data_IF_200293115960
#
_entry.id   IF_200293115960
#
_cell.length_a   1.000
_cell.length_b   1.000
_cell.length_c   1.000
_cell.angle_alpha   90.00
_cell.angle_beta   90.00
_cell.angle_gamma   90.00
#
_symmetry.space_group_name_H-M   'P 1'
#
loop_
_entity.id
_entity.type
_entity.pdbx_description
1 polymer ?
#
# COMPACT_ATOMS: atom_id res chain seq x y z
N UNK A 1 6.29 -38.14 42.12
CA UNK A 1 6.22 -37.19 41.39
C UNK A 1 6.86 -36.19 41.02
N UNK A 2 7.67 -36.48 39.66
CA UNK A 2 8.66 -35.83 39.11
C UNK A 2 8.61 -35.85 37.56
N UNK A 3 7.56 -35.76 36.57
CA UNK A 3 7.14 -36.34 35.46
C UNK A 3 6.01 -35.32 34.39
N UNK A 4 5.70 -34.35 35.37
CA UNK A 4 4.45 -32.81 34.59
C UNK A 4 5.42 -31.63 34.34
N UNK A 5 6.40 -31.09 34.59
CA UNK A 5 7.33 -30.58 34.50
C UNK A 5 7.84 -29.77 32.55
N UNK A 6 7.46 -30.89 31.99
CA UNK A 6 8.42 -30.60 31.23
C UNK A 6 7.70 -30.29 29.44
N UNK A 7 6.58 -30.15 29.38
CA UNK A 7 5.58 -30.31 28.26
C UNK A 7 4.93 -28.55 28.49
N UNK A 8 5.29 -27.96 29.51
CA UNK A 8 5.03 -26.40 28.95
C UNK A 8 5.47 -25.63 28.83
N UNK A 9 7.14 -26.07 28.14
CA UNK A 9 7.96 -25.06 27.63
C UNK A 9 8.15 -24.80 26.11
N UNK A 10 6.92 -25.63 25.38
CA UNK A 10 7.08 -25.76 23.58
C UNK A 10 5.87 -25.34 23.04
N UNK A 11 4.83 -24.90 23.57
CA UNK A 11 4.02 -23.61 23.01
C UNK A 11 4.37 -22.37 22.45
N UNK A 12 5.17 -21.57 23.36
CA UNK A 12 5.62 -20.74 22.52
C UNK A 12 6.15 -20.78 21.02
N UNK A 13 6.64 -21.87 20.28
CA UNK A 13 7.24 -21.79 19.34
C UNK A 13 6.22 -22.08 17.89
N UNK A 14 4.73 -22.45 18.20
CA UNK A 14 4.70 -22.92 16.80
C UNK A 14 3.33 -21.74 16.80
N UNK A 15 3.30 -20.66 17.72
CA UNK A 15 2.56 -18.99 16.71
C UNK A 15 3.22 -18.53 15.87
N UNK A 16 4.42 -18.27 16.20
CA UNK A 16 5.38 -17.73 15.18
C UNK A 16 5.68 -18.60 13.97
N UNK A 17 5.34 -19.67 13.64
CA UNK A 17 5.54 -20.16 12.17
C UNK A 17 4.14 -19.41 11.55
N UNK A 18 3.32 -20.05 12.08
CA UNK A 18 1.99 -19.63 11.05
C UNK A 18 1.74 -18.28 10.82
N UNK A 19 2.08 -17.10 11.58
CA UNK A 19 2.43 -16.03 11.15
C UNK A 19 3.24 -15.50 10.27
N UNK A 20 4.27 -16.36 10.54
CA UNK A 20 5.17 -16.06 9.20
C UNK A 20 5.47 -17.06 7.95
N UNK A 21 4.62 -17.88 7.52
CA UNK A 21 3.68 -19.06 6.68
C UNK A 21 2.64 -18.25 6.16
N UNK A 22 2.08 -17.27 7.02
CA UNK A 22 0.51 -16.21 5.95
C UNK A 22 1.23 -15.29 5.56
N UNK A 23 2.51 -14.16 6.08
CA UNK A 23 3.09 -13.24 5.34
C UNK A 23 3.93 -13.40 4.31
N UNK A 24 4.45 -14.74 4.33
CA UNK A 24 5.11 -15.15 2.68
C UNK A 24 3.69 -15.54 1.55
N UNK A 25 2.40 -16.12 2.17
CA UNK A 25 1.21 -15.92 1.32
C UNK A 25 0.99 -14.64 0.79
N UNK A 26 1.16 -13.73 1.39
CA UNK A 26 0.80 -12.41 1.24
C UNK A 26 1.33 -12.12 0.50
N UNK A 27 3.30 -12.03 0.22
CA UNK A 27 4.00 -11.24 -0.25
C UNK A 27 3.91 -12.21 -1.77
N UNK A 28 4.10 -13.02 -2.01
CA UNK A 28 3.58 -13.91 -2.60
C UNK A 28 2.44 -13.41 -3.70
N UNK A 29 0.79 -13.20 -3.50
CA UNK A 29 0.17 -12.66 -3.63
C UNK A 29 0.81 -11.39 -4.46
N UNK A 30 1.32 -10.60 -3.78
CA UNK A 30 1.40 -9.27 -4.29
C UNK A 30 2.34 -9.13 -5.53
N UNK A 31 3.79 -10.15 -5.12
CA UNK A 31 4.19 -10.33 -6.72
C UNK A 31 4.12 -10.78 -7.96
N UNK A 32 3.17 -11.84 -7.24
CA UNK A 32 2.45 -12.41 -8.81
C UNK A 32 1.54 -11.26 -9.44
N UNK A 33 0.85 -10.55 -8.60
CA UNK A 33 -0.25 -9.24 -9.44
C UNK A 33 0.90 -8.19 -9.98
N UNK A 34 1.66 -8.36 -9.46
CA UNK A 34 3.16 -7.01 -9.85
C UNK A 34 3.41 -7.59 -10.87
N UNK A 35 4.29 -8.65 -10.87
CA UNK A 35 4.66 -9.25 -12.33
C UNK A 35 3.76 -9.49 -13.26
N UNK A 36 2.46 -9.70 -13.47
CA UNK A 36 1.75 -9.83 -14.77
C UNK A 36 1.45 -8.56 -14.97
N UNK A 37 1.40 -7.33 -14.02
CA UNK A 37 1.71 -5.87 -14.67
C UNK A 37 2.44 -5.15 -15.09
N UNK A 38 3.43 -5.69 -14.80
CA UNK A 38 5.15 -5.34 -15.38
C UNK A 38 5.14 -6.00 -17.25
N UNK A 39 4.65 -7.34 -17.11
CA UNK A 39 4.38 -7.77 -18.39
C UNK A 39 3.31 -6.72 -19.62
N UNK A 40 2.39 -5.90 -19.24
CA UNK A 40 1.96 -5.38 -19.86
C UNK A 40 2.62 -3.87 -20.01
N UNK A 41 3.37 -3.79 -19.31
CA UNK A 41 3.92 -2.30 -19.31
C UNK A 41 5.21 -2.86 -20.37
N UNK A 42 6.06 -3.91 -20.42
CA UNK A 42 7.02 -4.32 -21.21
C UNK A 42 6.75 -4.18 -22.51
N UNK A 43 5.45 -4.81 -22.74
CA UNK A 43 4.58 -4.55 -24.16
C UNK A 43 4.46 -3.23 -24.83
N UNK A 44 4.23 -2.24 -23.61
CA UNK A 44 3.70 -0.51 -24.07
C UNK A 44 5.20 0.00 -24.61
N UNK A 45 6.05 -0.04 -23.63
CA UNK A 45 7.43 0.70 -23.42
C UNK A 45 8.50 0.28 -24.29
N UNK A 46 8.62 -1.21 -24.38
CA UNK A 46 9.64 -2.05 -24.93
C UNK A 46 10.87 -2.02 -23.99
N UNK A 47 11.65 -3.10 -24.22
CA UNK A 47 12.83 -2.74 -22.99
C UNK A 47 12.36 -2.80 -21.69
N UNK A 48 11.85 -3.76 -21.09
CA UNK A 48 11.91 -3.44 -19.69
C UNK A 48 13.78 -4.01 -19.02
N UNK A 49 14.27 -3.61 -18.32
CA UNK A 49 15.37 -3.92 -17.32
C UNK A 49 14.72 -4.55 -16.61
N UNK A 50 15.62 -6.05 -16.25
CA UNK A 50 15.21 -6.33 -14.86
C UNK A 50 14.82 -5.88 -13.26
N UNK A 51 15.08 -4.59 -13.24
CA UNK A 51 14.95 -3.95 -12.06
C UNK A 51 13.78 -2.83 -12.43
N UNK A 52 12.96 -2.45 -12.61
CA UNK A 52 12.04 -1.68 -12.92
C UNK A 52 11.64 -0.44 -12.31
N UNK A 53 12.43 0.50 -12.29
CA UNK A 53 12.40 1.68 -11.48
C UNK A 53 10.83 2.10 -10.95
N UNK A 54 10.24 1.95 -11.81
CA UNK A 54 8.47 2.04 -11.44
C UNK A 54 8.27 1.23 -10.72
N UNK A 55 8.71 -0.20 -10.43
CA UNK A 55 8.01 -1.12 -9.54
C UNK A 55 9.50 -1.09 -8.19
N UNK A 56 9.14 -1.02 -7.21
CA UNK A 56 10.01 -0.88 -6.43
C UNK A 56 9.77 -1.70 -5.16
N UNK A 57 10.65 -2.75 -4.53
CA UNK A 57 10.42 -3.52 -3.24
C UNK A 57 10.93 -2.64 -2.60
N UNK A 58 10.31 -2.21 -1.73
CA UNK A 58 10.39 -1.48 0.03
C UNK A 58 10.16 -2.30 1.00
N UNK A 59 11.03 -2.28 2.29
CA UNK A 59 11.55 -3.39 3.72
C UNK A 59 11.13 -4.15 2.92
N UNK A 60 12.04 -5.25 2.46
CA UNK A 60 12.34 -6.54 3.14
C UNK A 60 10.95 -7.84 2.35
N UNK A 61 10.59 -6.65 1.52
CA UNK A 61 9.30 -7.50 0.01
C UNK A 61 8.52 -7.67 0.75
N UNK A 62 7.88 -6.59 2.06
CA UNK A 62 6.68 -6.00 3.00
C UNK A 62 5.92 -4.94 2.41
N UNK A 63 6.33 -4.21 1.56
CA UNK A 63 5.55 -3.47 0.93
C UNK A 63 6.29 -3.27 -0.71
N UNK A 64 5.23 -2.87 -1.59
CA UNK A 64 5.75 -2.80 -2.75
C UNK A 64 5.31 -1.43 -3.34
N UNK A 65 5.91 -0.38 -4.18
CA UNK A 65 5.39 0.46 -4.77
C UNK A 65 5.77 0.38 -6.13
N UNK A 66 4.81 1.11 -6.99
CA UNK A 66 4.91 1.21 -8.62
C UNK A 66 4.19 2.69 -8.79
N UNK A 67 5.19 3.70 -9.87
CA UNK A 67 4.74 4.73 -9.96
C UNK A 67 4.57 4.67 -11.48
N UNK A 68 3.07 4.66 -11.46
CA UNK A 68 2.41 4.22 -12.93
C UNK A 68 2.76 5.50 -13.87
N UNK A 69 3.32 6.86 -13.59
CA UNK A 69 4.13 7.58 -15.01
C UNK A 69 5.32 8.18 -14.34
N UNK A 70 5.86 6.76 -14.06
CA UNK A 70 7.49 7.24 -14.16
C UNK A 70 8.15 7.89 -15.27
N UNK A 71 7.55 7.45 -16.33
CA UNK A 71 8.57 7.77 -17.93
C UNK A 71 7.82 9.25 -18.07
N UNK A 72 6.99 10.01 -17.47
CA UNK A 72 6.44 11.09 -18.00
C UNK A 72 7.57 12.49 -17.97
N UNK A 73 7.88 12.76 -19.59
CA UNK A 73 8.81 13.86 -19.73
C UNK A 73 9.05 15.09 -18.13
N UNK A 74 9.88 15.37 -18.09
CA UNK A 74 10.54 16.37 -16.93
C UNK A 74 9.63 15.74 -15.70
N UNK A 75 9.82 14.76 -15.01
CA UNK A 75 9.46 13.99 -13.95
C UNK A 75 10.28 14.46 -12.80
N UNK A 76 11.87 14.85 -13.27
CA UNK A 76 12.60 14.87 -12.94
C UNK A 76 12.76 16.41 -12.39
N UNK A 77 12.27 17.07 -13.05
CA UNK A 77 12.11 18.55 -13.05
C UNK A 77 11.07 19.00 -11.69
N UNK A 78 10.72 17.68 -11.05
CA UNK A 78 9.54 18.14 -9.89
C UNK A 78 10.00 17.93 -9.07
N UNK A 79 9.37 18.52 -7.33
CA UNK A 79 9.75 18.47 -6.56
C UNK A 79 9.75 16.87 -5.88
N UNK A 80 11.09 16.42 -5.44
CA UNK A 80 11.22 14.89 -5.00
C UNK A 80 11.02 14.91 -3.78
N UNK A 81 10.25 14.26 -3.36
CA UNK A 81 9.44 13.38 -1.57
C UNK A 81 10.78 13.19 -0.87
N UNK A 82 11.03 13.30 0.44
CA UNK A 82 12.14 13.28 1.04
C UNK A 82 11.42 13.46 2.75
N UNK A 83 12.52 12.63 3.92
CA UNK A 83 11.99 12.70 4.76
C UNK A 83 12.14 14.33 5.16
N UNK A 84 10.74 14.01 5.88
CA UNK A 84 10.77 15.91 6.93
C UNK A 84 9.78 16.66 6.04
N UNK A 85 9.87 16.18 4.90
CA UNK A 85 8.76 17.07 3.76
C UNK A 85 6.96 16.74 4.14
N UNK A 86 6.36 18.15 4.41
CA UNK A 86 5.18 18.30 3.69
C UNK A 86 4.23 17.73 2.39
N UNK A 87 3.72 16.11 2.44
CA UNK A 87 2.92 16.08 1.19
C UNK A 87 1.68 16.53 1.03
N UNK A 88 0.58 16.45 -0.11
CA UNK A 88 -0.70 16.50 0.10
C UNK A 88 -0.88 15.43 -1.01
N UNK A 89 -2.04 14.76 -0.33
CA UNK A 89 -1.97 13.36 -1.15
C UNK A 89 -4.03 12.94 -1.37
N UNK A 90 -3.80 12.92 -2.89
CA UNK A 90 -5.19 12.68 -3.11
C UNK A 90 -5.19 11.06 -2.90
N UNK A 91 -6.44 10.35 -2.88
CA UNK A 91 -6.28 8.57 -2.76
C UNK A 91 -7.37 8.21 -2.88
N UNK A 92 -7.21 6.93 -3.36
CA UNK A 92 -8.10 5.34 -2.69
C UNK A 92 -7.49 4.61 -1.91
N UNK A 93 -8.11 3.87 -0.91
CA UNK A 93 -7.40 2.41 -0.38
C UNK A 93 -8.26 1.60 -0.56
N UNK A 94 -7.63 0.79 -0.49
CA UNK A 94 -8.39 -0.66 -0.84
C UNK A 94 -7.88 -1.91 0.02
N UNK A 95 -8.82 -3.06 0.49
CA UNK A 95 -8.77 -4.01 0.40
C UNK A 95 -7.71 -4.79 -0.56
N UNK A 96 -7.04 -5.96 0.02
CA UNK A 96 -5.99 -6.71 -1.84
C UNK A 96 -6.22 -7.63 -1.07
N UNK A 97 -6.33 -8.48 -2.64
CA UNK A 97 -6.29 -9.96 -2.17
C UNK A 97 -5.77 -10.99 -2.95
N UNK A 98 -4.76 -9.93 -4.08
CA UNK A 98 -3.54 -9.98 -5.47
C UNK A 98 -4.28 -10.38 -6.60
N UNK A 99 -5.59 -9.59 -7.08
CA UNK A 99 -6.40 -8.99 -7.89
C UNK A 99 -6.40 -7.67 -7.95
N UNK A 100 -6.40 -7.15 -9.08
CA UNK A 100 -6.74 -6.16 -9.47
C UNK A 100 -7.92 -4.86 -8.32
N UNK A 101 -7.77 -4.17 -7.27
CA UNK A 101 -8.38 -3.92 -6.65
C UNK A 101 -10.16 -2.76 -7.69
N UNK A 102 -11.15 -3.37 -7.21
CA UNK A 102 -12.25 -2.57 -7.81
C UNK A 102 -12.79 -1.59 -6.49
N UNK A 103 -14.00 -0.44 -7.00
CA UNK A 103 -14.60 -0.20 -5.91
C UNK A 103 -15.26 -0.82 -4.99
N UNK A 104 -15.52 -2.01 -5.53
CA UNK A 104 -16.29 -2.48 -3.93
C UNK A 104 -15.14 -2.93 -2.62
N UNK A 105 -13.96 -2.97 -3.39
CA UNK A 105 -13.00 -3.38 -1.98
C UNK A 105 -12.22 -1.76 -1.76
N UNK A 106 -13.04 -0.65 -1.97
CA UNK A 106 -12.48 0.54 -1.39
C UNK A 106 -13.30 0.69 -0.03
N UNK A 107 -12.29 0.93 0.88
CA UNK A 107 -12.30 1.02 2.53
C UNK A 107 -12.42 2.48 2.45
N UNK A 108 -11.75 3.66 2.03
CA UNK A 108 -11.42 4.89 2.28
C UNK A 108 -11.15 5.66 1.03
N UNK A 109 -11.02 6.76 0.63
CA UNK A 109 -11.09 7.87 -0.28
C UNK A 109 -11.22 9.66 0.15
N UNK A 110 -10.62 10.15 -0.20
CA UNK A 110 -10.76 11.65 -0.62
C UNK A 110 -10.76 12.46 -1.38
N UNK A 111 -11.12 11.19 -2.85
CA UNK A 111 -11.77 11.62 -3.95
C UNK A 111 -13.20 11.95 -4.24
N UNK A 112 -13.40 13.08 -4.67
CA UNK A 112 -14.78 13.08 -4.43
C UNK A 112 -15.55 12.57 -5.49
N UNK A 113 -15.43 12.29 -6.40
CA UNK A 113 -15.83 11.65 -7.48
C UNK A 113 -15.95 10.19 -7.46
N UNK A 114 -15.14 9.59 -6.46
CA UNK A 114 -15.11 8.14 -5.67
C UNK A 114 -16.39 7.94 -4.84
N UNK A 115 -16.19 8.92 -3.69
CA UNK A 115 -17.19 8.93 -2.80
C UNK A 115 -18.33 9.08 -3.65
N UNK A 116 -18.98 10.36 -4.25
CA UNK A 116 -20.02 10.23 -4.47
C UNK A 116 -20.42 8.92 -5.57
N UNK A 117 -19.68 8.09 -6.26
CA UNK A 117 -20.15 6.95 -7.09
C UNK A 117 -20.40 6.33 -5.85
N UNK A 118 -19.47 6.23 -4.78
CA UNK A 118 -19.66 4.74 -3.57
C UNK A 118 -21.45 4.96 -2.84
N UNK A 119 -21.43 6.91 -2.61
CA UNK A 119 -22.59 6.87 -1.97
C UNK A 119 -23.79 6.13 -2.72
N UNK A 120 -23.68 6.92 -3.96
CA UNK A 120 -24.87 6.47 -4.63
C UNK A 120 -24.90 5.07 -4.70
N UNK A 121 -24.10 4.25 -5.18
CA UNK A 121 -24.10 3.01 -5.11
C UNK A 121 -24.86 2.02 -3.96
N UNK A 122 -24.63 2.54 -2.81
CA UNK A 122 -25.03 2.11 -1.47
C UNK A 122 -26.50 2.84 -1.22
N UNK A 123 -26.17 4.04 -1.96
CA UNK A 123 -27.43 4.41 -1.16
C UNK A 123 -27.69 4.89 -0.36
N UNK A 124 -26.54 5.34 0.35
CA UNK A 124 -25.41 6.29 1.69
C UNK A 124 -25.09 7.50 1.35
N UNK A 125 -24.99 8.46 2.33
CA UNK A 125 -24.33 9.40 2.47
C UNK A 125 -22.68 8.89 2.70
N UNK A 126 -21.80 8.69 1.45
CA UNK A 126 -20.30 8.73 2.77
C UNK A 126 -19.68 10.07 3.12
N UNK A 127 -19.89 10.22 4.51
CA UNK A 127 -19.09 11.38 4.51
C UNK A 127 -17.74 11.04 5.41
N UNK A 128 -17.24 10.66 4.18
CA UNK A 128 -15.34 10.96 4.14
C UNK A 128 -14.76 12.84 3.32
N UNK A 129 -14.00 13.02 4.24
CA UNK A 129 -13.10 14.27 3.82
C UNK A 129 -12.73 14.29 2.80
N UNK A 130 -12.63 15.42 1.76
CA UNK A 130 -12.72 15.81 0.38
C UNK A 130 -11.41 16.23 0.47
N UNK A 131 -10.97 17.03 1.50
CA UNK A 131 -10.13 17.94 1.08
C UNK A 131 -8.59 16.74 0.48
N UNK A 132 -7.51 17.49 0.63
CA UNK A 132 -6.13 16.49 0.04
C UNK A 132 -5.93 16.03 1.63
N UNK A 133 -5.30 14.99 2.01
CA UNK A 133 -4.64 14.29 3.16
C UNK A 133 -2.86 15.27 3.00
N UNK A 134 -2.85 15.75 4.38
CA UNK A 134 -1.55 16.53 4.53
C UNK A 134 -0.96 15.11 5.38
N UNK A 135 0.10 15.42 5.02
CA UNK A 135 1.04 14.59 6.01
C UNK A 135 2.48 14.86 6.17
N UNK A 136 3.06 14.76 6.97
CA UNK A 136 4.56 15.30 7.46
C UNK A 136 5.22 13.79 7.33
N UNK A 137 6.36 13.47 6.92
CA UNK A 137 6.93 12.19 6.86
C UNK A 137 8.14 12.53 8.07
N UNK A 138 7.55 11.25 8.92
CA UNK A 138 8.36 10.75 10.05
C UNK A 138 7.47 11.59 11.30
N UNK A 139 6.64 12.26 11.14
CA UNK A 139 6.19 12.89 12.47
C UNK A 139 4.50 12.54 12.40
N UNK A 140 3.92 12.52 11.45
CA UNK A 140 2.50 12.22 10.78
C UNK A 140 2.40 10.30 11.13
N UNK A 141 1.35 10.05 12.22
CA UNK A 141 1.36 8.81 12.42
C UNK A 141 0.01 7.95 11.24
N UNK A 142 1.00 7.53 10.25
CA UNK A 142 0.20 6.80 9.26
C UNK A 142 0.68 5.33 9.00
N UNK A 143 0.44 4.51 8.09
CA UNK A 143 0.74 3.16 8.35
C UNK A 143 2.47 2.85 7.50
N UNK A 144 2.79 2.58 8.40
CA UNK A 144 4.69 2.09 7.87
C UNK A 144 4.62 1.46 6.24
N UNK A 145 4.16 1.07 6.09
CA UNK A 145 4.22 0.43 4.54
C UNK A 145 3.80 1.93 3.65
N UNK A 146 3.07 2.45 3.75
CA UNK A 146 2.98 3.96 3.30
C UNK A 146 3.96 4.78 3.40
N UNK A 147 4.08 4.86 4.21
CA UNK A 147 5.27 6.39 5.11
C UNK A 147 6.86 5.54 4.10
N UNK A 148 7.09 4.45 4.26
CA UNK A 148 8.44 4.06 3.62
C UNK A 148 8.19 4.36 2.17
N UNK A 149 7.08 4.08 1.58
CA UNK A 149 7.14 3.77 0.14
C UNK A 149 7.21 5.16 -0.41
N UNK A 150 6.95 5.99 0.07
CA UNK A 150 6.94 7.25 -0.21
C UNK A 150 8.49 8.25 -0.55
N UNK A 151 9.01 8.50 -0.13
CA UNK A 151 10.70 9.10 -0.28
C UNK A 151 10.87 8.52 -1.90
N UNK A 152 11.64 9.28 -2.97
CA UNK A 152 11.87 9.68 -3.93
C UNK A 152 10.83 9.15 -5.14
N UNK A 153 9.48 9.66 -4.61
CA UNK A 153 8.39 9.95 -5.40
C UNK A 153 8.35 11.43 -5.73
N UNK A 154 7.84 11.67 -6.88
CA UNK A 154 7.79 13.97 -6.86
C UNK A 154 6.84 13.99 -6.88
N UNK A 155 6.48 15.03 -7.10
CA UNK A 155 5.26 15.85 -6.98
C UNK A 155 4.16 15.33 -8.24
N UNK A 156 3.30 15.80 -8.67
CA UNK A 156 2.39 14.84 -9.53
C UNK A 156 2.56 13.05 -9.54
N UNK A 157 3.06 12.97 -9.06
CA UNK A 157 3.31 11.28 -9.34
C UNK A 157 2.24 10.31 -8.96
N UNK A 158 1.64 9.61 -9.77
CA UNK A 158 0.40 8.27 -9.34
C UNK A 158 1.17 7.32 -9.13
N UNK A 159 0.89 6.94 -7.81
CA UNK A 159 1.60 5.95 -6.62
C UNK A 159 0.82 5.04 -6.45
N UNK A 160 0.85 3.79 -6.43
CA UNK A 160 0.31 2.53 -5.95
C UNK A 160 1.24 1.88 -5.05
N UNK A 161 0.79 1.88 -3.92
CA UNK A 161 1.49 1.01 -3.05
C UNK A 161 0.51 -0.44 -2.35
N UNK A 162 1.40 -1.62 -2.57
CA UNK A 162 0.35 -2.72 -1.92
C UNK A 162 1.42 -2.90 -0.88
N UNK A 163 0.30 -3.43 0.23
CA UNK A 163 1.27 -4.24 1.75
C UNK A 163 0.62 -5.24 2.24
N UNK A 164 1.85 -6.11 2.90
CA UNK A 164 1.24 -6.62 3.18
C UNK A 164 0.29 -6.27 4.95
N UNK A 165 -0.32 -7.47 6.02
CA UNK A 165 -0.82 -7.15 6.61
C UNK A 165 0.08 -6.43 7.95
N UNK A 166 1.17 -7.07 7.89
CA UNK A 166 2.18 -6.54 8.90
C UNK A 166 2.26 -5.33 8.90
N UNK A 167 2.50 -4.65 8.17
CA UNK A 167 2.70 -2.77 7.68
C UNK A 167 1.21 -2.25 7.42
N UNK A 168 0.57 -3.02 7.01
CA UNK A 168 -0.95 -2.48 7.55
C UNK A 168 -1.33 -2.36 8.29
N UNK A 169 -2.96 -2.91 8.99
CA UNK A 169 -3.50 -2.85 10.32
C UNK A 169 -3.03 -4.08 11.35
N UNK A 170 -2.68 -5.34 10.97
CA UNK A 170 -2.27 -6.30 11.54
C UNK A 170 -2.88 -6.65 11.94
N UNK A 171 -3.67 -6.97 13.03
CA UNK A 171 -4.58 -7.74 13.66
C UNK A 171 -6.12 -6.95 14.02
N UNK A 172 -5.77 -5.60 13.99
CA UNK A 172 -6.63 -4.89 14.20
C UNK A 172 -7.86 -4.74 13.01
N UNK A 173 -9.15 -4.36 13.50
CA UNK A 173 -10.02 -4.54 12.78
C UNK A 173 -10.39 -3.04 12.63
N UNK A 174 -10.45 -2.32 11.30
CA UNK A 174 -10.35 -0.76 10.91
C UNK A 174 -11.96 -1.11 10.01
N UNK A 175 -12.92 -0.12 10.58
CA UNK A 175 -14.29 -0.04 9.56
C UNK A 175 -14.52 -1.72 9.36
N UNK A 176 -14.81 -1.62 8.13
CA UNK A 176 -14.42 -2.89 6.89
C UNK A 176 -13.65 -3.72 6.60
N UNK A 177 -12.58 -3.49 7.02
CA UNK A 177 -10.97 -3.96 7.19
C UNK A 177 -10.81 -4.81 8.02
N UNK A 178 -10.62 -6.14 7.64
CA UNK A 178 -10.79 -7.29 8.23
C UNK A 178 -9.20 -7.11 8.79
N UNK A 179 -8.82 -8.05 10.27
CA UNK A 179 -7.44 -8.53 10.61
C UNK A 179 -6.71 -9.32 9.63
N UNK A 180 -5.54 -8.73 9.57
CA UNK A 180 -4.69 -9.76 8.89
C UNK A 180 -4.82 -9.73 7.31
N UNK A 181 -5.25 -8.46 6.82
CA UNK A 181 -6.04 -8.30 5.62
C UNK A 181 -4.84 -7.16 4.40
N UNK A 182 -4.37 -7.44 3.68
CA UNK A 182 -3.72 -6.61 2.67
C UNK A 182 -4.19 -5.95 2.10
N UNK A 183 -3.23 -4.47 1.79
CA UNK A 183 -3.74 -3.54 1.51
C UNK A 183 -3.04 -2.78 0.60
N UNK A 184 -4.17 -2.00 -0.28
CA UNK A 184 -3.43 -1.35 -1.63
C UNK A 184 -3.54 -0.20 -1.47
N UNK A 185 -3.08 1.42 -1.41
CA UNK A 185 -3.35 2.40 -1.58
C UNK A 185 -2.94 3.02 -3.29
N UNK A 186 -3.86 3.72 -3.83
CA UNK A 186 -3.86 4.23 -4.98
C UNK A 186 -4.04 6.11 -4.71
N UNK A 187 -2.47 6.42 -5.26
CA UNK A 187 -2.87 8.03 -4.80
C UNK A 187 -1.73 9.07 -5.65
N UNK A 188 -2.41 10.46 -5.91
CA UNK A 188 -1.71 11.13 -6.11
C UNK A 188 -0.48 11.83 -5.62
N UNK A 189 -0.01 12.55 -5.62
CA UNK A 189 1.09 13.55 -4.66
C UNK A 189 0.50 14.82 -5.20
N UNK A 190 -0.15 15.54 -4.76
CA UNK A 190 -0.56 16.84 -4.89
C UNK A 190 0.25 17.62 -5.11
N UNK A 191 1.18 17.41 -3.63
CA UNK A 191 2.11 18.99 -3.71
C UNK A 191 3.19 18.16 -2.85
N UNK A 192 4.53 18.74 -2.51
CA UNK A 192 5.70 18.31 -2.02
C UNK A 192 5.95 19.84 -1.50
N UNK A 193 6.19 19.61 0.29
CA UNK A 193 6.71 21.16 0.47
C UNK A 193 8.05 20.73 1.54
N UNK A 194 8.89 21.53 1.31
CA UNK A 194 10.29 21.52 1.78
C UNK A 194 10.02 22.06 3.50
#
# INVERSE_FOLDING_TARGET
MKKFLTILLLLPFLVGCEQEDTLLAERDKIEKYLSSRRMVIEEEVGNVIEEHPAFYNIFGRYAYRHIVNYYDAGREDRPVVEWGDKIQLRFSAYTFNGSEPTNAAIYWSNIPETILQLGEKSGNTLDWPTEPLTIQLGTTSILEGLERSLPGCYEADSVQVYMTSNLAYGKNIIGVVPKNEMIAWYMKIEKVTK
#
